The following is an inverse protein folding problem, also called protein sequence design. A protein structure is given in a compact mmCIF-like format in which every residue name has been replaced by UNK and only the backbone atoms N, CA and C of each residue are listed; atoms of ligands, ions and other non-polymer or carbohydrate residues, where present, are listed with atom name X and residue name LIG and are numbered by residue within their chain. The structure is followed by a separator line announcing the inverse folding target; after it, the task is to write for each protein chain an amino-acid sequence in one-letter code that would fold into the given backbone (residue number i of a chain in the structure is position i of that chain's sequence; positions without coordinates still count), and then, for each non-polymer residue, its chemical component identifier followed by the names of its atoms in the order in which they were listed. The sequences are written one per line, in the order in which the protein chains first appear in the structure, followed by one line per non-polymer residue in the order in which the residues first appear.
data_IF_985018259136
#
_entry.id   IF_985018259136
#
_cell.length_a   1.000
_cell.length_b   1.000
_cell.length_c   1.000
_cell.angle_alpha   90.00
_cell.angle_beta   90.00
_cell.angle_gamma   90.00
#
_symmetry.space_group_name_H-M   'P 1'
#
loop_
_entity.id
_entity.type
_entity.pdbx_description
1 polymer ?
#
# COMPACT_ATOMS: atom_id res chain seq x y z
N UNK A 1 -1.81 -17.59 -13.35
CA UNK A 1 -1.76 -16.02 -13.52
C UNK A 1 -1.77 -15.91 -11.94
N UNK A 2 -0.81 -14.34 -11.58
CA UNK A 2 -0.62 -14.44 -10.70
C UNK A 2 -1.91 -13.71 -10.07
N UNK A 3 -2.31 -14.01 -8.79
CA UNK A 3 -3.54 -14.16 -7.71
C UNK A 3 -3.32 -12.79 -6.95
N UNK A 4 -4.20 -11.61 -7.17
CA UNK A 4 -4.04 -10.58 -7.00
C UNK A 4 -2.89 -9.67 -7.06
N UNK A 5 -2.96 -8.42 -7.80
CA UNK A 5 -1.63 -7.49 -7.84
C UNK A 5 -2.23 -6.20 -6.97
N UNK A 6 -1.12 -5.48 -6.80
CA UNK A 6 -1.29 -4.81 -5.47
C UNK A 6 -1.77 -3.41 -6.20
N UNK A 7 -1.80 -2.89 -7.37
CA UNK A 7 -1.90 -2.11 -8.75
C UNK A 7 -2.94 -2.59 -9.20
N UNK A 8 -4.47 -2.16 -9.25
CA UNK A 8 -5.51 -2.12 -10.10
C UNK A 8 -5.20 -2.11 -11.30
N UNK A 9 -5.45 -2.54 -12.41
CA UNK A 9 -5.30 -2.41 -13.90
C UNK A 9 -6.25 -1.23 -14.46
N UNK A 10 -6.86 -1.16 -13.58
CA UNK A 10 -7.47 0.31 -14.14
C UNK A 10 -6.93 1.78 -13.73
N UNK A 11 -5.86 1.56 -12.95
CA UNK A 11 -5.37 2.65 -12.43
C UNK A 11 -4.73 3.21 -14.22
N UNK A 12 -4.36 2.85 -15.03
CA UNK A 12 -3.57 2.84 -16.42
C UNK A 12 -5.03 3.64 -17.16
N UNK A 13 -6.00 3.32 -17.07
CA UNK A 13 -7.22 4.12 -17.75
C UNK A 13 -8.40 5.46 -16.35
N UNK A 14 -7.07 5.45 -15.58
CA UNK A 14 -7.70 6.18 -14.51
C UNK A 14 -7.60 7.81 -15.41
N UNK A 15 -8.37 8.45 -15.60
CA UNK A 15 -8.68 10.12 -16.38
C UNK A 15 -7.73 11.12 -15.25
N UNK A 16 -8.11 10.94 -14.03
CA UNK A 16 -7.57 11.99 -13.09
C UNK A 16 -5.91 11.79 -13.02
N UNK A 17 -5.83 10.41 -13.06
CA UNK A 17 -4.31 10.53 -12.93
C UNK A 17 -3.53 10.01 -14.26
N UNK A 18 -4.40 9.96 -15.60
CA UNK A 18 -3.18 9.99 -16.73
C UNK A 18 -3.35 11.81 -17.33
N UNK A 19 -4.11 12.69 -16.35
CA UNK A 19 -4.24 14.19 -16.75
C UNK A 19 -3.25 14.72 -15.98
N UNK A 20 -2.44 13.71 -14.96
CA UNK A 20 -0.99 14.60 -14.31
C UNK A 20 0.17 14.63 -15.03
N UNK A 21 1.40 15.38 -14.52
CA UNK A 21 2.27 14.85 -15.86
C UNK A 21 3.16 13.86 -15.02
N UNK A 22 3.96 13.23 -15.60
CA UNK A 22 4.51 11.62 -16.13
C UNK A 22 4.94 11.83 -14.57
N UNK A 23 6.21 12.84 -14.10
CA UNK A 23 6.80 12.41 -12.65
C UNK A 23 5.79 12.72 -11.40
N UNK A 24 4.89 13.49 -11.70
CA UNK A 24 3.83 13.39 -11.01
C UNK A 24 2.64 11.95 -10.90
N UNK A 25 2.65 11.14 -11.60
CA UNK A 25 1.94 9.96 -12.10
C UNK A 25 2.95 9.03 -11.18
N UNK A 26 4.09 9.07 -11.66
CA UNK A 26 4.99 8.33 -10.82
C UNK A 26 4.82 8.31 -10.02
N UNK A 27 5.23 9.58 -9.08
CA UNK A 27 4.85 9.90 -7.70
C UNK A 27 3.59 9.08 -6.79
N UNK A 28 2.56 9.79 -7.65
CA UNK A 28 1.37 8.61 -6.88
C UNK A 28 1.27 7.70 -7.16
N UNK A 29 1.41 6.71 -7.98
CA UNK A 29 1.64 5.25 -8.11
C UNK A 29 2.53 4.45 -7.04
N UNK A 30 4.10 5.70 -7.19
CA UNK A 30 4.73 4.95 -6.05
C UNK A 30 4.11 5.05 -4.12
N UNK A 31 3.76 6.12 -4.28
CA UNK A 31 2.88 6.49 -2.76
C UNK A 31 2.15 4.88 -2.40
N UNK A 32 1.15 4.39 -3.20
CA UNK A 32 0.12 3.14 -3.15
C UNK A 32 0.97 1.95 -2.22
N UNK A 33 2.02 1.90 -1.70
CA UNK A 33 2.33 0.85 -1.32
C UNK A 33 2.23 1.41 0.17
N UNK A 34 2.61 2.55 0.51
CA UNK A 34 2.77 3.27 1.63
C UNK A 34 1.95 3.99 2.62
N UNK A 35 0.67 3.65 1.46
CA UNK A 35 -0.88 3.85 2.22
C UNK A 35 -1.38 3.57 3.30
N UNK A 36 -1.87 3.81 4.28
CA UNK A 36 -2.75 2.83 5.51
C UNK A 36 -4.00 2.43 4.69
N UNK A 37 -4.66 1.51 5.65
CA UNK A 37 -5.76 1.23 5.26
C UNK A 37 -7.41 1.94 5.18
N UNK A 38 -6.67 3.58 5.06
CA UNK A 38 -7.42 4.31 4.98
C UNK A 38 -7.32 5.23 3.86
N UNK A 39 -5.60 4.95 3.01
CA UNK A 39 -5.70 5.32 2.14
C UNK A 39 -4.52 6.75 2.71
N UNK A 40 -4.29 7.00 3.74
CA UNK A 40 -3.07 8.21 4.42
C UNK A 40 -1.84 7.73 4.52
N UNK A 41 -0.94 8.90 4.02
CA UNK A 41 0.09 8.73 4.26
C UNK A 41 0.71 10.38 5.21
N UNK A 42 2.31 10.74 5.36
CA UNK A 42 2.56 11.45 5.77
C UNK A 42 2.35 13.08 4.51
N UNK A 43 1.66 14.01 5.56
CA UNK A 43 2.02 15.11 4.82
C UNK A 43 3.31 16.07 4.66
N UNK A 44 4.40 15.84 5.52
CA UNK A 44 5.91 16.15 5.40
C UNK A 44 6.56 15.97 4.22
N UNK A 45 6.91 17.10 3.51
CA UNK A 45 7.32 16.97 1.80
C UNK A 45 8.58 16.25 2.28
N UNK A 46 8.98 16.65 2.88
CA UNK A 46 10.79 15.64 3.06
C UNK A 46 10.63 14.30 3.28
N UNK A 47 9.96 13.62 4.17
CA UNK A 47 9.25 12.89 4.52
C UNK A 47 8.79 12.04 3.45
N UNK A 48 7.26 12.04 3.11
CA UNK A 48 7.14 11.80 1.85
C UNK A 48 8.16 11.31 0.62
N UNK A 49 8.93 12.48 0.18
CA UNK A 49 10.19 11.97 -0.47
C UNK A 49 11.10 10.79 -0.24
N UNK A 50 11.90 11.19 1.10
CA UNK A 50 12.73 9.83 1.47
C UNK A 50 11.79 8.83 1.66
N UNK A 51 10.07 8.45 2.05
CA UNK A 51 9.95 7.50 2.07
C UNK A 51 9.29 6.71 0.52
N UNK A 52 9.36 7.25 -0.64
CA UNK A 52 8.78 6.86 -1.32
C UNK A 52 10.46 6.94 -2.56
N UNK A 53 11.43 7.94 -2.74
CA UNK A 53 12.61 8.16 -3.42
C UNK A 53 13.55 8.01 -2.65
N UNK A 54 14.28 7.13 -1.64
CA UNK A 54 15.10 7.16 -0.65
C UNK A 54 16.19 7.41 -1.37
N UNK A 55 17.18 8.30 -1.00
CA UNK A 55 18.53 8.53 -1.45
C UNK A 55 18.44 8.85 -3.51
N UNK A 56 17.02 9.30 -3.85
CA UNK A 56 17.08 9.38 -5.68
C UNK A 56 17.45 10.76 -5.14
N UNK A 57 18.52 11.31 -6.62
CA UNK A 57 18.80 12.71 -6.93
C UNK A 57 18.31 13.05 -7.99
N UNK A 58 17.05 12.19 -8.68
CA UNK A 58 16.98 12.91 -9.55
C UNK A 58 15.35 12.89 -9.47
N UNK A 59 14.88 13.22 -8.03
CA UNK A 59 13.51 13.63 -7.41
C UNK A 59 14.02 14.34 -6.40
N UNK A 60 13.37 15.97 -6.32
CA UNK A 60 13.83 17.12 -5.12
C UNK A 60 12.69 16.66 -4.79
N UNK A 61 12.27 17.50 -3.53
CA UNK A 61 10.89 17.96 -2.88
C UNK A 61 10.18 19.02 -3.37
N UNK A 62 10.65 19.80 -4.35
CA UNK A 62 10.37 20.56 -5.38
C UNK A 62 9.47 19.80 -5.95
N UNK A 63 9.61 18.78 -6.02
CA UNK A 63 8.83 17.43 -7.24
C UNK A 63 7.63 16.85 -6.62
N UNK A 64 7.38 16.94 -5.37
CA UNK A 64 6.88 16.53 -4.54
C UNK A 64 6.29 18.00 -4.20
N UNK A 65 6.53 18.78 -4.02
CA UNK A 65 4.94 20.47 -4.30
C UNK A 65 4.34 20.08 -5.20
N UNK A 66 5.36 20.47 -6.54
CA UNK A 66 4.95 20.03 -8.10
C UNK A 66 3.58 19.24 -8.09
N UNK A 67 3.93 17.65 -7.46
CA UNK A 67 2.66 16.95 -7.36
C UNK A 67 1.61 17.07 -6.82
N UNK A 68 1.78 17.63 -5.71
CA UNK A 68 0.97 18.42 -4.44
C UNK A 68 0.02 18.93 -4.86
N UNK A 69 0.22 19.84 -5.74
CA UNK A 69 -0.48 20.77 -6.42
C UNK A 69 -0.77 20.41 -7.71
N UNK A 70 -0.75 19.61 -8.80
CA UNK A 70 -1.05 18.99 -9.72
C UNK A 70 -2.82 17.99 -9.20
N UNK A 71 -2.23 17.04 -8.59
CA UNK A 71 -3.15 15.95 -7.85
C UNK A 71 -3.85 16.53 -6.92
N UNK A 72 -4.47 17.46 -6.84
CA UNK A 72 -5.42 18.17 -5.88
C UNK A 72 -6.80 17.45 -5.95
N UNK A 73 -7.41 16.94 -7.39
CA UNK A 73 -8.68 15.89 -7.60
C UNK A 73 -8.39 14.77 -6.87
N UNK A 74 -7.14 14.09 -6.81
CA UNK A 74 -6.68 12.80 -6.38
C UNK A 74 -6.68 12.77 -5.17
N UNK A 75 -5.84 13.70 -4.32
CA UNK A 75 -5.55 14.15 -3.23
C UNK A 75 -6.19 14.86 -2.19
N UNK A 76 -6.64 14.99 -0.91
CA UNK A 76 -6.52 16.11 0.25
C UNK A 76 -5.35 16.18 1.17
N UNK A 77 -5.32 17.48 1.41
CA UNK A 77 -4.13 17.64 2.41
C UNK A 77 -4.83 18.12 3.38
N UNK A 78 -4.86 17.26 4.35
CA UNK A 78 -5.12 17.52 6.16
C UNK A 78 -4.16 17.91 6.61
N UNK A 79 -4.30 18.49 7.94
CA UNK A 79 -3.64 19.13 8.86
C UNK A 79 -2.28 18.28 9.15
N UNK A 80 -2.44 16.63 9.45
CA UNK A 80 -1.85 16.10 9.71
C UNK A 80 -1.05 15.31 9.01
N UNK A 81 -1.79 14.86 7.53
CA UNK A 81 -1.60 13.88 6.62
C UNK A 81 -2.29 14.09 5.41
N UNK A 82 -1.77 13.44 4.07
CA UNK A 82 -2.26 13.53 2.65
C UNK A 82 -3.40 11.91 2.60
N UNK A 83 -4.51 13.11 2.20
CA UNK A 83 -5.99 11.64 1.75
C UNK A 83 -6.00 11.30 0.76
N UNK A 84 -5.29 9.89 0.13
CA UNK A 84 -5.67 9.28 -1.28
C UNK A 84 -7.11 8.99 -1.66
N UNK A 85 -7.61 10.02 -2.18
CA UNK A 85 -8.76 9.75 -2.82
C UNK A 85 -9.34 8.41 -3.60
N UNK A 86 -10.41 7.83 -3.42
CA UNK A 86 -10.42 6.23 -4.33
C UNK A 86 -9.21 5.35 -4.64
N UNK A 87 -8.32 5.18 -3.68
CA UNK A 87 -6.68 4.39 -3.74
C UNK A 87 -7.45 2.99 -3.34
N UNK A 88 -8.09 2.57 -2.77
CA UNK A 88 -8.98 1.15 -2.70
C UNK A 88 -9.60 1.10 -4.02
N UNK A 89 -10.17 1.97 -4.94
CA UNK A 89 -10.43 1.37 -6.77
C UNK A 89 -8.91 0.67 -7.03
N UNK A 90 -7.51 1.09 -7.30
CA UNK A 90 -6.43 1.41 -7.30
C UNK A 90 -5.60 0.68 -6.60
N UNK A 91 -6.15 -0.29 -5.27
CA UNK A 91 -4.92 -1.15 -4.24
C UNK A 91 -6.01 -2.38 -4.14
N UNK A 92 -5.40 -3.95 -4.65
CA UNK A 92 -6.01 -4.84 -4.57
C UNK A 92 -5.97 -5.78 -3.13
N UNK A 93 -5.06 -5.01 -2.00
CA UNK A 93 -4.55 -5.52 -0.93
C UNK A 93 -5.90 -6.28 -0.33
N UNK A 94 -6.15 -7.37 -0.34
CA UNK A 94 -7.56 -7.86 1.12
C UNK A 94 -7.12 -7.57 2.41
N UNK A 95 -8.43 -7.12 3.01
CA UNK A 95 -8.51 -7.12 3.98
C UNK A 95 -7.71 -8.21 5.14
N UNK A 96 -6.68 -9.13 5.50
CA UNK A 96 -5.56 -9.77 5.80
C UNK A 96 -4.81 -9.51 6.46
N UNK A 97 -4.17 -8.04 5.87
CA UNK A 97 -3.14 -7.32 6.04
C UNK A 97 -3.25 -5.96 6.41
N UNK A 98 -4.17 -6.11 7.57
CA UNK A 98 -4.59 -4.33 8.23
C UNK A 98 -3.55 -3.63 8.71
N UNK A 99 -2.96 -2.14 8.65
CA UNK A 99 -2.10 -1.79 9.12
C UNK A 99 -2.95 -0.89 10.14
N UNK A 100 -2.62 -0.62 11.34
CA UNK A 100 -3.52 0.52 12.16
C UNK A 100 -2.89 1.86 11.67
N UNK A 101 -4.10 3.10 11.28
CA UNK A 101 -3.51 4.03 11.10
C UNK A 101 -2.80 4.99 12.26
N UNK A 102 -1.71 5.68 11.95
CA UNK A 102 -1.18 6.22 12.48
C UNK A 102 -1.34 7.77 12.70
N UNK A 103 -2.28 8.21 12.16
CA UNK A 103 -2.49 9.54 12.14
C UNK A 103 -4.15 9.93 12.92
N UNK A 104 -3.93 11.27 13.17
CA UNK A 104 -5.30 11.64 14.32
C UNK A 104 -6.81 11.33 13.35
N UNK A 105 -7.60 11.31 14.24
CA UNK A 105 -8.84 11.13 13.64
C UNK A 105 -9.38 11.70 13.04
N UNK A 106 -10.00 12.17 11.94
CA UNK A 106 -10.50 12.62 10.77
C UNK A 106 -11.56 12.53 10.01
N UNK A 107 -12.20 13.43 9.30
CA UNK A 107 -13.25 12.75 8.34
C UNK A 107 -13.26 11.16 8.00
N UNK A 108 -11.96 11.18 7.76
CA UNK A 108 -11.61 9.61 6.88
C UNK A 108 -11.53 8.61 7.70
N UNK A 109 -11.05 8.57 8.94
CA UNK A 109 -10.58 7.29 9.65
C UNK A 109 -11.39 7.44 11.21
N UNK A 110 -11.79 8.02 11.38
CA UNK A 110 -13.35 7.99 12.07
C UNK A 110 -14.54 6.60 12.32
N UNK A 111 -14.23 5.95 13.29
CA UNK A 111 -14.37 4.41 13.19
C UNK A 111 -14.13 3.46 12.63
N UNK A 112 -14.86 2.12 13.06
CA UNK A 112 -14.36 0.83 12.06
C UNK A 112 -14.88 1.68 10.59
N UNK A 113 -13.71 1.71 9.72
CA UNK A 113 -13.73 2.01 8.22
C UNK A 113 -14.76 2.02 7.21
N UNK A 114 -15.97 2.96 7.25
CA UNK A 114 -16.80 2.68 6.10
C UNK A 114 -16.75 2.08 4.98
N UNK A 115 -15.52 1.58 4.57
CA UNK A 115 -14.71 1.21 3.41
C UNK A 115 -13.91 -0.43 4.12
N UNK A 116 -14.12 -0.82 5.61
CA UNK A 116 -13.80 -1.90 5.60
C UNK A 116 -15.40 -2.44 5.87
N UNK A 117 -15.08 -3.53 4.99
CA UNK A 117 -16.85 -4.95 5.38
C UNK A 117 -16.57 -5.41 6.28
N UNK A 118 -18.18 -5.40 6.83
CA UNK A 118 -18.31 -6.46 8.23
C UNK A 118 -17.49 -7.80 8.15
N UNK A 119 -16.84 -8.36 8.58
CA UNK A 119 -16.28 -9.42 8.66
C UNK A 119 -17.71 -10.35 8.67
N UNK A 120 -17.60 -11.62 7.74
CA UNK A 120 -18.54 -12.20 7.76
C UNK A 120 -18.20 -13.14 8.67
N UNK A 121 -19.45 -13.47 9.90
CA UNK A 121 -18.75 -14.42 10.56
C UNK A 121 -18.31 -16.15 10.54
N UNK A 122 -18.10 -16.53 9.45
CA UNK A 122 -17.36 -17.76 9.10
C UNK A 122 -16.62 -17.14 7.54
N UNK A 123 -15.17 -17.63 7.93
CA UNK A 123 -14.34 -17.70 6.55
C UNK A 123 -15.18 -18.73 5.35
N UNK A 124 -14.98 -18.49 4.05
CA UNK A 124 -15.20 -19.48 3.53
C UNK A 124 -14.43 -20.07 3.23
N UNK A 125 -15.17 -21.48 3.53
CA UNK A 125 -14.68 -22.77 3.82
C UNK A 125 -13.32 -23.72 2.74
N UNK A 126 -12.70 -22.66 2.28
CA UNK A 126 -11.91 -23.01 0.75
C UNK A 126 -10.75 -22.32 0.57
N UNK A 127 -10.29 -22.00 2.03
CA UNK A 127 -8.74 -21.51 1.94
C UNK A 127 -7.57 -23.26 1.99
N UNK A 128 -7.49 -23.35 0.79
CA UNK A 128 -6.63 -24.59 0.57
C UNK A 128 -5.68 -24.96 1.52
N UNK A 129 -5.53 -26.13 2.55
CA UNK A 129 -4.70 -26.36 2.63
C UNK A 129 -2.76 -26.93 2.31
N UNK A 130 -2.25 -25.77 2.97
CA UNK A 130 -0.65 -25.50 2.49
C UNK A 130 -0.42 -26.64 3.36
N UNK A 131 -0.47 -27.66 3.26
CA UNK A 131 0.73 -28.89 4.02
C UNK A 131 2.05 -28.65 3.66
N UNK A 132 2.61 -28.23 4.85
CA UNK A 132 4.35 -27.84 4.30
C UNK A 132 4.09 -29.74 5.11
N UNK A 133 4.91 -30.37 4.34
CA UNK A 133 5.58 -31.47 4.61
C UNK A 133 6.40 -31.65 5.57
N UNK A 134 6.45 -31.89 6.65
CA UNK A 134 7.22 -32.03 7.68
C UNK A 134 8.53 -33.09 6.97
N UNK A 135 8.53 -33.92 5.95
CA UNK A 135 9.08 -34.85 5.84
C UNK A 135 10.38 -34.48 4.58
N UNK A 136 11.19 -33.74 5.27
CA UNK A 136 12.43 -33.72 4.36
C UNK A 136 14.37 -32.94 5.04
N UNK A 137 14.13 -32.85 6.45
CA UNK A 137 14.94 -33.26 7.05
C UNK A 137 15.11 -33.96 8.31
N UNK A 138 15.43 -35.89 7.13
CA UNK A 138 16.26 -36.65 7.85
C UNK A 138 17.23 -37.45 6.90
N UNK A 139 18.16 -36.85 6.84
CA UNK A 139 18.99 -37.37 5.63
C UNK A 139 20.29 -36.80 5.82
N UNK A 140 20.92 -36.31 6.52
CA UNK A 140 21.96 -36.44 7.05
C UNK A 140 22.68 -37.14 8.03
N UNK A 141 22.95 -38.21 7.70
CA UNK A 141 24.06 -39.04 8.42
C UNK A 141 25.38 -38.54 7.70
N UNK A 142 26.37 -38.03 8.67
CA UNK A 142 27.83 -38.22 8.17
C UNK A 142 28.19 -38.83 10.14
N UNK A 143 28.69 -39.73 10.13
CA UNK A 143 29.30 -40.83 11.38
C UNK A 143 30.67 -39.41 11.62
N UNK A 144 30.54 -39.83 13.23
CA UNK A 144 32.18 -39.45 13.85
C UNK A 144 31.31 -40.28 15.01
N UNK A 145 31.65 -41.21 15.43
CA UNK A 145 31.79 -42.28 16.78
C UNK A 145 32.15 -43.52 16.63
N UNK A 146 33.65 -43.26 16.44
CA UNK A 146 34.43 -45.13 17.09
C UNK A 146 34.80 -44.36 18.34
N UNK A 147 35.14 -45.06 19.34
CA UNK A 147 35.71 -45.33 20.37
C UNK A 147 35.33 -47.00 20.89
#
# INVERSE_FOLDING_TARGET
MAKSRMLARSISIDKELNELSLKSQLIYTWCIPFLDDFGLITNDVGNLKYLVFPRNPQIEERDIDCFLAEATKLIEILDDCLFFKGFIKNNTITEYKKAKSEFQENGYNKGKSKYSPEIPSNPPENAAEDKISKDKISKDKISKDKI
#
